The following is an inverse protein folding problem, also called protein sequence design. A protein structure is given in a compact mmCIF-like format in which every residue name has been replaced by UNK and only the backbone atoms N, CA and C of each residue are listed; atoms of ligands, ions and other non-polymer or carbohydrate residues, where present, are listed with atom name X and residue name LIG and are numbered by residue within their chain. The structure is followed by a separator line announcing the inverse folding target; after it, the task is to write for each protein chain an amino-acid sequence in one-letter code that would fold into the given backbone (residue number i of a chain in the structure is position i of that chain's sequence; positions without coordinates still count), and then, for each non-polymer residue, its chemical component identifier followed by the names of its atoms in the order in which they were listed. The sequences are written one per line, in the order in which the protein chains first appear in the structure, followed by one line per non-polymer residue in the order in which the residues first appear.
data_IF_821419968120
#
_entry.id   IF_821419968120
#
_cell.length_a   1.000
_cell.length_b   1.000
_cell.length_c   1.000
_cell.angle_alpha   90.00
_cell.angle_beta   90.00
_cell.angle_gamma   90.00
#
_symmetry.space_group_name_H-M   'P 1'
#
loop_
_entity.id
_entity.type
_entity.pdbx_description
1 polymer ?
#
# COMPACT_ATOMS: atom_id res chain seq x y z
N UNK A 1 6.75 -30.43 17.15
CA UNK A 1 7.60 -29.66 17.16
C UNK A 1 6.31 -28.54 16.65
N UNK A 2 6.49 -27.52 17.93
CA UNK A 2 5.71 -26.40 17.42
C UNK A 2 6.44 -25.23 16.18
N UNK A 3 5.96 -25.10 15.23
CA UNK A 3 6.67 -24.50 14.60
C UNK A 3 6.24 -22.82 14.80
N UNK A 4 7.10 -22.40 15.45
CA UNK A 4 7.36 -20.78 15.96
C UNK A 4 6.13 -19.75 15.56
N UNK A 5 4.56 -19.80 15.31
CA UNK A 5 3.85 -19.09 14.80
C UNK A 5 4.75 -17.57 14.31
N UNK A 6 5.05 -17.40 13.15
CA UNK A 6 5.45 -16.42 12.99
C UNK A 6 4.66 -15.28 12.91
N UNK A 7 4.70 -13.89 13.45
CA UNK A 7 3.17 -12.97 13.48
C UNK A 7 3.12 -12.70 12.77
N UNK A 8 1.43 -12.53 11.99
CA UNK A 8 1.36 -12.37 10.61
C UNK A 8 1.21 -11.01 11.08
N UNK A 9 1.24 -9.76 10.26
CA UNK A 9 0.86 -8.76 10.12
C UNK A 9 -0.93 -8.27 10.17
N UNK A 10 -1.22 -7.26 11.11
CA UNK A 10 -2.19 -7.25 11.67
C UNK A 10 -3.09 -5.94 10.72
N UNK A 11 -3.76 -5.99 9.56
CA UNK A 11 -4.28 -4.66 9.52
C UNK A 11 -4.74 -3.30 10.09
N UNK A 12 -4.34 -2.75 9.90
CA UNK A 12 -5.22 -1.27 10.42
C UNK A 12 -5.97 -0.66 9.60
N UNK A 13 -6.96 0.41 9.70
CA UNK A 13 -7.72 1.05 9.72
C UNK A 13 -7.14 1.56 7.60
N UNK A 14 -6.13 2.12 8.00
CA UNK A 14 -5.03 2.78 7.26
C UNK A 14 -4.47 1.87 6.35
N UNK A 15 -4.47 0.90 6.24
CA UNK A 15 -3.41 0.15 5.64
C UNK A 15 -5.20 -1.17 5.24
N UNK A 16 -6.02 -1.31 5.90
CA UNK A 16 -7.62 -2.38 5.27
C UNK A 16 -6.97 -2.40 3.65
N UNK A 17 -7.44 -1.19 3.03
CA UNK A 17 -7.26 -1.17 1.57
C UNK A 17 -6.08 -1.88 0.73
N UNK A 18 -5.40 -1.88 1.51
CA UNK A 18 -4.09 -3.01 1.23
C UNK A 18 -3.69 -4.42 0.96
N UNK A 19 -4.44 -4.39 2.34
CA UNK A 19 -5.13 -6.16 2.67
C UNK A 19 -6.15 -6.68 1.92
N UNK A 20 -7.48 -5.62 1.50
CA UNK A 20 -8.54 -6.02 0.40
C UNK A 20 -7.87 -6.43 -0.98
N UNK A 21 -6.82 -5.46 -1.08
CA UNK A 21 -5.95 -5.83 -2.61
C UNK A 21 -5.53 -7.06 -2.71
N UNK A 22 -4.81 -6.99 -1.71
CA UNK A 22 -3.89 -8.64 -1.63
C UNK A 22 -4.58 -9.96 -1.69
N UNK A 23 -5.64 -9.73 -0.66
CA UNK A 23 -7.26 -10.67 -1.02
C UNK A 23 -7.59 -10.64 -1.98
N UNK A 24 -7.72 -9.73 -2.81
CA UNK A 24 -8.28 -9.39 -4.20
C UNK A 24 -7.29 -9.95 -5.30
N UNK A 25 -5.96 -9.97 -5.34
CA UNK A 25 -5.16 -10.22 -6.32
C UNK A 25 -4.54 -8.86 -6.63
N UNK A 26 -4.99 -7.82 -6.28
CA UNK A 26 -4.53 -6.61 -6.81
C UNK A 26 -3.64 -5.55 -6.26
N UNK A 27 -2.31 -5.23 -6.53
CA UNK A 27 -1.34 -3.81 -5.73
C UNK A 27 -2.66 -2.95 -6.04
N UNK A 28 -3.01 -2.26 -4.47
CA UNK A 28 -3.52 -1.58 -4.08
C UNK A 28 -3.02 -0.04 -3.79
N UNK A 29 -2.41 1.11 -4.71
CA UNK A 29 -1.81 1.79 -4.43
C UNK A 29 -2.71 2.91 -3.87
N UNK A 30 -2.27 4.90 -3.04
CA UNK A 30 -2.11 5.26 -2.85
C UNK A 30 -1.72 6.65 -3.68
N UNK A 31 -2.46 7.39 -4.52
CA UNK A 31 -2.24 8.77 -4.89
C UNK A 31 -2.66 10.27 -4.47
N UNK A 32 -2.07 11.13 -4.59
CA UNK A 32 -2.47 12.14 -3.81
C UNK A 32 -3.46 12.85 -5.31
N UNK A 33 -4.51 13.20 -4.92
CA UNK A 33 -4.99 14.05 -5.73
C UNK A 33 -4.80 15.50 -5.66
N UNK A 34 -4.00 16.40 -4.85
CA UNK A 34 -3.92 17.73 -4.92
C UNK A 34 -2.09 18.01 -5.89
N UNK A 35 -1.36 16.58 -5.70
CA UNK A 35 -0.43 16.72 -6.72
C UNK A 35 0.46 15.76 -7.60
N UNK A 36 -0.81 14.58 -7.19
CA UNK A 36 -0.05 13.77 -8.71
C UNK A 36 0.65 12.27 -7.75
N UNK A 37 1.43 12.83 -6.73
CA UNK A 37 2.48 11.68 -5.70
C UNK A 37 1.65 10.60 -5.60
N UNK A 38 2.09 9.26 -6.54
CA UNK A 38 1.55 7.62 -5.98
C UNK A 38 3.09 7.76 -4.45
N UNK A 39 2.32 6.54 -3.87
CA UNK A 39 3.43 6.32 -2.84
C UNK A 39 3.10 5.02 -2.18
N UNK A 40 3.74 4.48 -1.41
CA UNK A 40 3.72 3.34 -0.72
C UNK A 40 5.16 3.88 0.53
N UNK A 41 4.36 2.89 2.00
CA UNK A 41 3.84 2.26 2.44
C UNK A 41 2.02 3.29 2.82
N UNK A 42 1.25 3.04 3.07
CA UNK A 42 -0.15 3.42 2.97
C UNK A 42 0.11 5.13 3.99
N UNK A 43 -0.48 5.80 3.75
CA UNK A 43 -0.51 7.28 4.52
C UNK A 43 -2.09 7.97 4.42
N UNK A 44 -2.40 8.65 6.05
CA UNK A 44 -3.59 9.43 6.15
C UNK A 44 -3.39 10.68 5.57
N UNK A 45 -2.18 11.26 4.67
CA UNK A 45 -1.88 12.45 4.19
C UNK A 45 -0.65 11.94 3.16
N UNK A 46 -0.73 12.52 2.33
CA UNK A 46 0.66 12.84 1.27
C UNK A 46 2.04 13.52 1.65
N UNK A 47 2.98 12.44 1.59
CA UNK A 47 3.93 12.49 2.17
C UNK A 47 5.02 13.36 1.48
N UNK A 48 4.86 14.09 0.08
CA UNK A 48 5.03 15.07 -0.52
C UNK A 48 4.44 16.55 -0.51
N UNK A 49 2.93 16.59 0.16
CA UNK A 49 2.55 17.89 -0.08
C UNK A 49 1.76 18.22 0.97
N UNK A 50 1.41 17.15 2.23
CA UNK A 50 0.45 17.15 3.45
C UNK A 50 -1.01 16.89 3.27
N UNK A 51 -1.28 16.99 1.59
CA UNK A 51 -2.57 17.33 1.09
C UNK A 51 -2.67 15.93 1.96
N UNK A 52 -5.01 16.26 2.39
CA UNK A 52 -5.30 14.88 3.05
C UNK A 52 -6.33 13.74 2.00
N UNK A 53 -6.57 14.92 0.56
CA UNK A 53 -6.51 14.11 -0.33
C UNK A 53 -6.63 13.34 -1.51
N UNK A 54 -6.38 12.14 -0.62
CA UNK A 54 -5.67 10.60 -1.25
C UNK A 54 -6.65 9.60 -1.87
N UNK A 55 -6.68 9.21 -2.89
CA UNK A 55 -7.26 8.39 -3.59
C UNK A 55 -6.70 6.56 -3.24
N UNK A 56 -7.53 5.87 -3.15
CA UNK A 56 -6.45 4.39 -3.38
C UNK A 56 -7.75 3.78 -5.04
N UNK A 57 -6.38 3.44 -5.82
CA UNK A 57 -6.36 3.21 -6.93
C UNK A 57 -5.48 1.34 -7.48
N UNK A 58 -5.73 0.94 -7.77
CA UNK A 58 -5.15 -0.61 -8.76
C UNK A 58 -4.12 -0.16 -9.52
N UNK A 59 -3.00 -0.46 -9.03
CA UNK A 59 -1.77 -0.67 -9.88
C UNK A 59 -2.24 -1.14 -10.96
N UNK A 60 -1.36 -0.88 -12.40
CA UNK A 60 -1.07 -1.75 -13.44
C UNK A 60 -0.80 -3.40 -13.09
N UNK A 61 0.06 -3.68 -12.72
CA UNK A 61 0.62 -5.06 -11.89
C UNK A 61 1.69 -5.02 -12.54
N UNK A 62 2.79 -3.67 -13.63
CA UNK A 62 3.63 -4.08 -14.82
C UNK A 62 4.75 -3.16 -13.25
N UNK A 63 5.64 -3.58 -13.52
CA UNK A 63 6.98 -3.56 -12.17
C UNK A 63 8.21 -3.63 -13.28
N UNK A 64 9.45 -3.09 -12.81
CA UNK A 64 11.22 -3.66 -13.12
C UNK A 64 11.49 -3.94 -11.65
N UNK A 65 12.57 -5.14 -11.63
CA UNK A 65 13.57 -5.20 -10.39
C UNK A 65 14.40 -4.04 -10.53
N UNK A 66 14.22 -3.27 -9.17
CA UNK A 66 15.28 -2.44 -9.00
C UNK A 66 16.10 -3.10 -8.13
N UNK A 67 15.99 -3.73 -7.09
CA UNK A 67 17.54 -4.43 -6.66
C UNK A 67 16.80 -6.00 -6.14
N UNK A 68 17.31 -6.64 -5.55
CA UNK A 68 17.38 -8.17 -4.78
C UNK A 68 18.96 -8.49 -3.64
N UNK A 69 18.58 -9.53 -2.98
CA UNK A 69 19.13 -9.84 -1.98
C UNK A 69 18.97 -11.65 -1.93
#
# INVERSE_FOLDING_TARGET
MSEGRRARPQPTPETQHFWDGTRAGELRLQRCNACGKVYFPPRPFCPACAARDVAVFAASGKGRLYSYV
#
